data_IF_710764320899
#
_entry.id   IF_710764320899
#
_cell.length_a   1.000
_cell.length_b   1.000
_cell.length_c   1.000
_cell.angle_alpha   90.00
_cell.angle_beta   90.00
_cell.angle_gamma   90.00
#
_symmetry.space_group_name_H-M   'P 1'
#
loop_
_entity.id
_entity.type
_entity.pdbx_description
1 polymer ?
#
# COMPACT_ATOMS: atom_id res chain seq x y z
N UNK A 1 0.33 0.43 16.69
CA UNK A 1 -1.60 0.21 16.31
C UNK A 1 -1.40 -1.17 16.44
N UNK A 2 -1.00 -2.01 15.79
CA UNK A 2 -0.49 -3.17 15.94
C UNK A 2 -0.24 -3.85 17.16
N UNK A 3 0.76 -3.62 17.90
CA UNK A 3 1.12 -3.99 18.93
C UNK A 3 0.33 -3.65 20.77
N UNK A 4 -0.42 -2.54 20.00
CA UNK A 4 -1.10 -2.15 21.05
C UNK A 4 -2.81 -3.29 21.09
N UNK A 5 -3.02 -3.57 19.85
CA UNK A 5 -4.27 -4.62 19.75
C UNK A 5 -3.58 -5.84 20.79
N UNK A 6 -2.70 -6.04 20.12
CA UNK A 6 -1.73 -7.59 20.62
C UNK A 6 -2.19 -8.08 22.18
N UNK A 7 -2.15 -6.74 23.25
CA UNK A 7 -2.18 -6.54 24.19
C UNK A 7 -3.88 -6.74 25.11
N UNK A 8 -4.16 -6.24 24.25
CA UNK A 8 -5.67 -6.28 24.66
C UNK A 8 -6.53 -7.64 24.20
N UNK A 9 -8.05 -7.77 25.15
CA UNK A 9 -8.77 -8.65 25.33
C UNK A 9 -9.65 -8.99 23.83
N UNK A 10 -9.96 -9.51 23.24
CA UNK A 10 -10.94 -9.54 22.21
C UNK A 10 -11.78 -8.70 21.97
N UNK A 11 -12.78 -8.39 22.76
CA UNK A 11 -14.39 -8.07 23.52
C UNK A 11 -13.83 -6.34 23.81
N UNK A 12 -12.61 -5.97 24.00
CA UNK A 12 -12.17 -4.33 23.71
C UNK A 12 -11.67 -4.26 22.75
N UNK A 13 -11.04 -5.17 22.06
CA UNK A 13 -10.56 -4.52 20.56
C UNK A 13 -12.22 -4.45 19.81
N UNK A 14 -13.09 -5.26 20.04
CA UNK A 14 -14.38 -5.37 19.08
C UNK A 14 -15.34 -3.91 19.30
N UNK A 15 -15.22 -3.92 20.90
CA UNK A 15 -16.14 -2.31 21.16
C UNK A 15 -15.24 -1.19 20.95
N UNK A 16 -13.73 -1.23 20.82
CA UNK A 16 -13.22 -0.02 20.25
C UNK A 16 -13.72 -0.06 18.58
N UNK A 17 -13.74 -0.89 17.42
CA UNK A 17 -14.18 -1.25 16.53
C UNK A 17 -15.71 -0.69 16.10
N UNK A 18 -16.41 -0.94 17.54
CA UNK A 18 -18.07 -0.54 16.97
C UNK A 18 -18.22 0.68 17.54
N UNK A 19 -17.12 1.30 18.54
CA UNK A 19 -16.98 2.99 18.80
C UNK A 19 -16.50 3.64 17.55
N UNK A 20 -15.57 3.02 16.90
CA UNK A 20 -14.84 3.79 15.30
C UNK A 20 -16.39 4.00 14.27
N UNK A 21 -16.42 2.75 14.05
CA UNK A 21 -18.06 2.49 13.12
C UNK A 21 -19.10 1.42 13.70
N UNK A 22 -19.84 1.84 14.43
CA UNK A 22 -20.76 1.18 14.21
C UNK A 22 -21.53 0.29 13.58
N UNK A 23 -21.45 0.69 12.61
CA UNK A 23 -21.60 -0.39 11.46
C UNK A 23 -21.37 -1.87 11.40
N UNK A 24 -20.36 -1.67 12.10
CA UNK A 24 -19.52 -2.73 11.77
C UNK A 24 -20.32 -3.65 12.79
N UNK A 25 -21.60 -3.43 13.98
CA UNK A 25 -22.15 -4.49 14.59
C UNK A 25 -23.05 -5.62 13.72
N UNK A 26 -23.87 -4.85 13.10
CA UNK A 26 -24.41 -5.18 12.13
C UNK A 26 -24.37 -6.65 10.92
N UNK A 27 -23.05 -5.97 10.54
CA UNK A 27 -22.20 -6.73 9.19
C UNK A 27 -21.79 -8.10 9.19
N UNK A 28 -22.44 -8.85 8.78
CA UNK A 28 -22.06 -9.99 8.58
C UNK A 28 -21.20 -10.43 7.18
N UNK A 29 -20.21 -10.99 7.48
CA UNK A 29 -19.50 -11.69 6.17
C UNK A 29 -20.18 -11.77 5.00
N UNK A 30 -20.03 -11.51 3.78
CA UNK A 30 -20.20 -11.75 2.62
C UNK A 30 -19.27 -13.45 1.99
N UNK A 31 -20.10 -14.19 2.83
CA UNK A 31 -19.50 -15.15 2.59
C UNK A 31 -19.80 -16.11 0.65
N UNK A 32 -21.06 -14.84 0.15
CA UNK A 32 -21.26 -15.16 -1.07
C UNK A 32 -20.02 -14.69 -2.13
N UNK A 33 -18.78 -14.18 -1.65
CA UNK A 33 -17.71 -13.78 -2.39
C UNK A 33 -16.94 -15.04 -2.84
N UNK A 34 -16.94 -15.52 -4.13
CA UNK A 34 -16.24 -16.75 -4.46
C UNK A 34 -15.02 -16.20 -4.82
N UNK A 35 -13.43 -16.42 -4.27
CA UNK A 35 -12.43 -16.33 -4.90
C UNK A 35 -12.18 -16.92 -5.25
N UNK A 36 -11.48 -16.61 -6.42
CA UNK A 36 -10.54 -17.22 -7.32
C UNK A 36 -11.55 -18.34 -8.64
N UNK A 37 -13.05 -18.22 -8.32
CA UNK A 37 -13.47 -19.13 -9.15
C UNK A 37 -13.39 -18.69 -10.65
N UNK A 38 -13.73 -19.76 -11.59
CA UNK A 38 -13.78 -19.36 -12.82
C UNK A 38 -12.75 -18.23 -13.47
N UNK A 39 -11.36 -18.51 -13.80
CA UNK A 39 -10.43 -17.41 -14.23
C UNK A 39 -9.83 -17.52 -15.47
N UNK A 40 -10.95 -18.01 -16.31
CA UNK A 40 -10.87 -18.17 -17.59
C UNK A 40 -12.51 -17.32 -18.30
N UNK A 41 -12.55 -17.29 -17.86
CA UNK A 41 -14.05 -15.67 -17.72
C UNK A 41 -13.66 -14.49 -17.78
N UNK A 42 -13.19 -13.88 -19.12
CA UNK A 42 -13.33 -12.40 -18.50
C UNK A 42 -14.15 -11.40 -19.26
N UNK A 43 -15.17 -11.84 -18.90
CA UNK A 43 -16.67 -11.34 -19.04
C UNK A 43 -16.32 -9.35 -18.02
N UNK A 44 -17.29 -8.57 -18.84
CA UNK A 44 -17.25 -6.77 -18.28
C UNK A 44 -17.42 -6.74 -16.70
N UNK A 45 -18.57 -7.82 -16.29
CA UNK A 45 -19.16 -7.95 -15.11
C UNK A 45 -18.15 -8.18 -14.10
N UNK A 46 -17.43 -9.27 -14.38
CA UNK A 46 -16.28 -10.12 -14.02
C UNK A 46 -14.94 -8.97 -13.51
N UNK A 47 -14.96 -8.20 -14.36
CA UNK A 47 -13.60 -7.56 -14.71
C UNK A 47 -14.06 -6.17 -13.51
N UNK A 48 -15.18 -5.52 -13.82
CA UNK A 48 -15.68 -4.59 -12.93
C UNK A 48 -16.08 -5.16 -11.62
N UNK A 49 -16.22 -6.10 -11.16
CA UNK A 49 -16.79 -6.43 -9.96
C UNK A 49 -14.94 -6.77 -9.08
N UNK A 50 -14.18 -6.83 -9.78
CA UNK A 50 -12.93 -7.13 -9.33
C UNK A 50 -12.26 -5.75 -9.32
N UNK A 51 -12.78 -4.48 -10.04
CA UNK A 51 -12.25 -3.22 -9.29
C UNK A 51 -12.75 -2.82 -8.14
N UNK A 52 -12.32 -3.43 -6.69
CA UNK A 52 -12.58 -2.68 -5.61
C UNK A 52 -12.15 -1.47 -4.94
N UNK A 53 -12.23 -1.45 -3.75
CA UNK A 53 -11.41 -0.59 -2.81
C UNK A 53 -9.79 -1.07 -3.12
N UNK A 54 -9.42 -2.62 -2.89
CA UNK A 54 -8.34 -3.13 -3.24
C UNK A 54 -7.02 -2.94 -4.31
N UNK A 55 -7.64 -2.16 -5.66
CA UNK A 55 -6.87 -1.86 -6.37
C UNK A 55 -6.50 -0.52 -6.13
N UNK A 56 -7.29 0.24 -5.31
CA UNK A 56 -6.96 1.47 -5.26
C UNK A 56 -5.74 1.13 -4.14
N UNK A 57 -6.10 0.46 -3.05
CA UNK A 57 -4.98 0.21 -2.07
C UNK A 57 -3.45 -0.19 -2.40
N UNK A 58 -3.73 -1.11 -3.50
CA UNK A 58 -2.49 -1.57 -4.47
C UNK A 58 -2.20 -0.13 -4.61
N UNK A 59 -2.49 0.87 -5.66
CA UNK A 59 -2.07 1.86 -6.76
C UNK A 59 -1.46 2.71 -5.20
N UNK A 60 -2.44 3.29 -4.34
CA UNK A 60 -1.86 3.98 -3.00
C UNK A 60 -0.75 3.30 -2.43
N UNK A 61 -0.85 2.31 -2.23
CA UNK A 61 0.27 1.49 -1.02
C UNK A 61 1.72 1.23 -2.31
N UNK A 62 1.82 1.15 -3.20
CA UNK A 62 3.10 1.12 -3.93
C UNK A 62 3.09 2.48 -4.33
N UNK A 63 3.03 3.21 -4.63
CA UNK A 63 2.99 5.21 -5.04
C UNK A 63 3.59 5.55 -3.30
N UNK A 64 3.09 5.04 -2.23
CA UNK A 64 3.87 5.02 -1.21
C UNK A 64 5.09 4.99 -0.81
N UNK A 65 5.35 3.52 -1.26
CA UNK A 65 6.10 2.49 -0.72
C UNK A 65 6.97 3.51 -2.15
N UNK A 66 7.20 3.10 -3.03
CA UNK A 66 7.77 4.35 -4.20
C UNK A 66 8.30 5.60 -3.89
N UNK A 67 7.49 5.95 -2.76
CA UNK A 67 8.17 7.53 -2.27
C UNK A 67 9.18 7.60 -1.38
N UNK A 68 9.21 6.06 -0.02
CA UNK A 68 9.93 5.55 0.59
C UNK A 68 11.14 5.46 0.26
N UNK A 69 11.14 3.78 -0.57
CA UNK A 69 12.18 3.24 -0.88
C UNK A 69 13.00 4.06 -2.07
N UNK A 70 12.03 4.57 -3.09
CA UNK A 70 12.49 5.59 -4.09
C UNK A 70 13.91 4.74 -5.60
N UNK A 71 12.81 3.32 -5.12
CA UNK A 71 14.03 2.54 -6.64
C UNK A 71 13.28 1.62 -6.84
N UNK A 72 12.95 1.53 -8.24
CA UNK A 72 12.09 0.76 -9.25
C UNK A 72 12.50 -0.84 -9.30
N UNK A 73 13.90 -0.94 -9.26
CA UNK A 73 14.34 -2.65 -9.07
C UNK A 73 13.69 -3.27 -7.61
N UNK A 74 14.20 -2.48 -6.34
CA UNK A 74 13.39 -3.06 -5.12
C UNK A 74 12.32 -3.67 -5.33
N UNK A 75 11.36 -2.21 -5.35
CA UNK A 75 10.39 -2.08 -5.54
C UNK A 75 9.41 -3.22 -6.55
N UNK A 76 9.78 -3.18 -7.51
CA UNK A 76 9.23 -4.49 -8.49
C UNK A 76 9.49 -5.96 -7.61
N UNK A 77 10.76 -6.00 -6.92
CA UNK A 77 10.86 -7.31 -6.42
C UNK A 77 10.49 -7.71 -5.23
N UNK A 78 9.64 -6.42 -4.61
CA UNK A 78 8.85 -6.96 -3.41
C UNK A 78 7.35 -6.92 -3.87
N UNK A 79 7.47 -6.38 -5.20
CA UNK A 79 6.09 -6.38 -5.35
C UNK A 79 5.52 -8.33 -6.37
N UNK A 80 6.50 -8.53 -7.16
CA UNK A 80 6.41 -10.30 -7.28
C UNK A 80 6.92 -11.08 -5.42
N UNK A 81 7.57 -10.71 -4.98
CA UNK A 81 7.56 -11.64 -3.45
C UNK A 81 6.31 -11.70 -2.94
N UNK A 82 5.40 -10.31 -2.82
CA UNK A 82 4.71 -10.15 -2.41
C UNK A 82 3.45 -11.01 -2.70
N UNK A 83 3.21 -11.01 -4.19
CA UNK A 83 2.37 -12.47 -4.51
C UNK A 83 2.41 -13.63 -4.25
N UNK A 84 3.99 -13.95 -4.48
CA UNK A 84 4.34 -15.33 -3.91
C UNK A 84 4.42 -15.63 -2.59
N UNK A 85 4.06 -14.79 -1.97
CA UNK A 85 3.65 -14.76 -0.79
C UNK A 85 2.12 -14.97 -0.71
N UNK A 86 1.25 -14.05 -1.17
CA UNK A 86 -0.15 -14.47 -0.84
C UNK A 86 -0.62 -15.52 -1.53
N UNK A 87 0.28 -16.56 -2.85
CA UNK A 87 -0.15 -17.61 -3.08
C UNK A 87 0.34 -18.31 -2.13
N UNK A 88 1.67 -18.21 -1.82
CA UNK A 88 1.91 -19.19 -0.15
C UNK A 88 1.02 -19.59 0.60
N UNK A 89 0.15 -18.39 1.22
CA UNK A 89 -0.79 -18.11 1.96
C UNK A 89 -1.87 -18.00 1.66
N UNK A 90 -2.63 -18.51 0.89
CA UNK A 90 -4.17 -18.52 0.11
C UNK A 90 -4.73 -19.57 0.67
N UNK A 91 -4.11 -20.52 1.20
CA UNK A 91 -4.41 -21.93 1.68
C UNK A 91 -5.04 -21.60 3.54
N UNK A 92 -4.34 -20.44 3.63
CA UNK A 92 -4.58 -20.26 4.92
C UNK A 92 -5.84 -18.75 5.15
N UNK A 93 -6.04 -17.79 4.10
CA UNK A 93 -6.30 -16.61 3.75
C UNK A 93 -7.10 -17.04 2.67
N UNK A 94 -8.28 -16.84 2.58
CA UNK A 94 -9.29 -17.18 1.29
C UNK A 94 -9.46 -15.95 0.25
N UNK A 95 -9.14 -14.77 1.15
CA UNK A 95 -9.56 -13.70 0.59
C UNK A 95 -7.89 -12.98 -0.31
N UNK A 96 -6.90 -14.15 -0.02
CA UNK A 96 -5.73 -14.51 -1.34
C UNK A 96 -5.81 -15.33 -2.48
N UNK A 97 -6.82 -15.80 -2.74
CA UNK A 97 -7.53 -16.74 -3.51
C UNK A 97 -7.65 -15.90 -4.73
N UNK A 98 -6.90 -15.40 -5.66
CA UNK A 98 -7.28 -14.45 -6.58
C UNK A 98 -7.11 -14.99 -7.82
N UNK A 99 -7.43 -14.51 -9.38
CA UNK A 99 -7.49 -15.30 -10.24
C UNK A 99 -5.93 -14.94 -11.10
N UNK A 100 -5.35 -15.63 -11.70
CA UNK A 100 -3.61 -15.81 -12.18
C UNK A 100 -3.81 -14.46 -12.85
N UNK A 101 -4.64 -13.64 -13.68
CA UNK A 101 -4.52 -12.67 -14.52
C UNK A 101 -4.89 -11.21 -13.21
N UNK A 102 -5.62 -11.26 -12.62
CA UNK A 102 -5.51 -10.34 -11.82
C UNK A 102 -4.54 -10.30 -10.56
N UNK A 103 -3.72 -11.21 -10.11
CA UNK A 103 -2.57 -10.87 -9.36
C UNK A 103 -1.51 -10.66 -10.40
N UNK A 104 -1.16 -10.97 -11.54
CA UNK A 104 -0.16 -10.66 -12.41
C UNK A 104 -0.52 -9.30 -13.36
N UNK A 105 -1.44 -9.34 -13.57
CA UNK A 105 -1.75 -8.11 -14.85
C UNK A 105 -2.75 -6.93 -13.81
N UNK A 106 -3.59 -7.34 -13.29
CA UNK A 106 -4.24 -6.17 -12.28
C UNK A 106 -2.97 -5.40 -11.17
N UNK A 107 -2.52 -6.35 -10.70
CA UNK A 107 -1.98 -6.37 -9.67
C UNK A 107 -0.53 -5.71 -9.75
N UNK A 108 0.42 -6.67 -10.49
CA UNK A 108 1.58 -6.42 -10.38
C UNK A 108 2.12 -5.35 -11.45
N UNK A 109 1.32 -5.94 -12.76
CA UNK A 109 1.74 -4.62 -13.66
C UNK A 109 0.94 -3.22 -14.12
N UNK A 110 -0.54 -3.20 -13.38
CA UNK A 110 -1.24 -2.19 -13.52
C UNK A 110 -1.00 -1.35 -12.19
N UNK A 111 -1.60 -1.56 -11.19
CA UNK A 111 -1.69 -0.84 -9.70
C UNK A 111 -0.65 -0.81 -9.20
N UNK A 112 0.34 -1.82 -9.12
CA UNK A 112 1.64 -1.41 -8.47
C UNK A 112 2.37 -1.04 -9.35
N UNK A 113 2.64 -1.61 -10.97
CA UNK A 113 3.34 -0.43 -11.72
C UNK A 113 2.94 0.70 -11.99
N UNK A 114 1.86 1.43 -12.18
CA UNK A 114 1.13 2.75 -12.26
C UNK A 114 1.99 3.29 -10.65
N UNK A 115 1.42 2.66 -9.71
CA UNK A 115 1.80 3.08 -8.05
C UNK A 115 3.19 3.40 -7.84
N UNK A 116 4.15 2.72 -8.50
CA UNK A 116 5.59 2.95 -8.32
C UNK A 116 5.83 3.85 -9.30
N UNK A 117 5.41 3.97 -10.62
CA UNK A 117 6.18 4.92 -11.35
C UNK A 117 5.27 6.61 -10.85
N UNK A 118 3.99 6.97 -10.29
CA UNK A 118 3.61 8.03 -9.93
C UNK A 118 4.39 8.11 -8.88
N UNK A 119 4.99 7.56 -7.53
CA UNK A 119 5.69 7.54 -6.40
C UNK A 119 7.05 7.88 -7.02
N UNK A 120 7.78 7.61 -8.21
CA UNK A 120 9.07 7.99 -8.55
C UNK A 120 8.85 9.26 -9.18
N UNK A 121 7.81 9.13 -10.00
CA UNK A 121 7.86 10.74 -10.68
C UNK A 121 7.36 11.95 -9.86
N UNK A 122 6.95 11.82 -8.74
CA UNK A 122 6.66 12.25 -7.01
C UNK A 122 8.15 12.78 -6.84
N UNK A 123 8.88 11.83 -6.28
CA UNK A 123 9.99 12.20 -6.01
C UNK A 123 11.24 12.54 -6.47
N UNK A 124 11.48 12.61 -8.24
CA UNK A 124 11.54 13.29 -9.46
C UNK A 124 11.58 14.44 -9.10
N UNK A 125 10.26 14.66 -9.25
CA UNK A 125 9.29 16.73 -9.13
C UNK A 125 10.08 16.98 -7.49
N UNK A 126 10.33 16.19 -6.28
CA UNK A 126 10.69 17.20 -5.65
C UNK A 126 11.93 17.32 -5.50
N UNK A 127 13.23 16.21 -6.06
CA UNK A 127 14.61 16.20 -6.22
C UNK A 127 14.74 17.62 -6.81
N UNK A 128 14.01 18.07 -8.02
CA UNK A 128 14.68 18.84 -8.92
C UNK A 128 13.90 20.16 -8.42
N UNK A 129 13.85 20.66 -7.68
CA UNK A 129 13.30 22.11 -6.50
C UNK A 129 14.40 22.87 -6.11
N UNK A 130 14.22 23.86 -6.65
CA UNK A 130 14.70 25.20 -6.14
C UNK A 130 13.71 25.80 -4.90
N UNK A 131 14.47 26.15 -3.68
CA UNK A 131 13.31 26.90 -2.90
C UNK A 131 13.41 28.41 -2.83
N UNK A 132 12.24 28.77 -3.44
CA UNK A 132 12.48 30.50 -3.12
C UNK A 132 11.97 30.84 -2.12
N UNK A 133 12.69 31.70 -1.21
CA UNK A 133 12.29 32.04 0.15
C UNK A 133 11.08 33.52 0.09
N UNK A 134 10.51 33.40 -0.11
CA UNK A 134 9.79 34.42 -0.60
C UNK A 134 8.56 34.35 0.46
N UNK A 135 8.01 35.79 1.31
CA UNK A 135 6.93 36.05 2.06
C UNK A 135 5.52 35.54 1.71
N UNK A 136 4.81 34.93 2.44
CA UNK A 136 3.30 34.42 1.49
C UNK A 136 2.90 35.82 1.46
N UNK A 137 3.05 36.82 2.13
CA UNK A 137 2.70 38.21 2.37
C UNK A 137 3.11 38.79 0.58
N UNK A 138 4.28 38.52 -0.23
CA UNK A 138 4.68 39.34 -1.12
C UNK A 138 3.88 38.41 -2.46
N UNK A 139 2.63 37.54 -2.00
CA UNK A 139 2.39 36.92 -3.44
C UNK A 139 1.25 37.23 -3.41
N UNK A 140 1.12 38.15 -4.67
CA UNK A 140 0.14 38.55 -4.89
C UNK A 140 -1.35 37.63 -5.34
N UNK A 141 -1.71 37.04 -6.05
CA UNK A 141 -2.34 35.97 -6.48
C UNK A 141 -2.62 34.73 -5.46
N UNK A 142 -3.89 34.37 -5.45
CA UNK A 142 -4.66 33.31 -4.49
C UNK A 142 -4.67 31.85 -4.72
N UNK A 143 -3.72 31.39 -6.38
CA UNK A 143 -2.78 30.35 -6.58
C UNK A 143 -1.75 29.96 -5.50
N UNK A 144 -0.73 31.39 -5.76
CA UNK A 144 0.36 31.85 -5.53
C UNK A 144 0.45 31.43 -4.12
N UNK A 145 -0.66 31.66 -3.42
CA UNK A 145 -0.78 31.46 -1.59
C UNK A 145 -0.81 29.81 -1.56
N UNK A 146 -2.18 29.44 -2.27
CA UNK A 146 -2.07 27.68 -2.11
C UNK A 146 -0.89 27.10 -2.00
N UNK A 147 -0.68 27.10 -3.31
CA UNK A 147 0.85 26.78 -3.92
C UNK A 147 1.71 26.79 -2.57
N UNK A 148 1.92 28.18 -1.99
CA UNK A 148 2.61 28.31 -1.18
C UNK A 148 2.52 27.19 0.30
N UNK A 149 0.93 27.14 0.56
CA UNK A 149 0.39 26.60 1.71
C UNK A 149 1.24 25.08 1.81
N UNK A 150 0.48 24.54 0.75
CA UNK A 150 1.26 22.91 -0.25
C UNK A 150 2.53 22.58 0.14
N UNK A 151 3.16 23.97 -0.11
CA UNK A 151 4.47 23.24 0.00
C UNK A 151 5.28 23.25 1.31
N UNK A 152 4.76 24.15 2.39
CA UNK A 152 5.23 23.44 3.98
C UNK A 152 5.75 22.12 4.18
N UNK A 153 3.58 21.49 3.57
CA UNK A 153 4.43 19.80 3.65
C UNK A 153 5.38 19.32 2.83
N UNK A 154 5.84 19.93 2.20
CA UNK A 154 7.18 19.22 1.09
C UNK A 154 8.57 19.21 2.31
N UNK A 155 9.13 18.50 2.19
CA UNK A 155 10.81 18.34 3.02
C UNK A 155 12.20 19.46 2.17
N UNK A 156 11.93 19.96 3.07
CA UNK A 156 13.51 21.28 2.99
C UNK A 156 14.63 20.61 1.99
N UNK A 157 15.02 18.87 1.90
CA UNK A 157 15.96 18.52 1.13
C UNK A 157 15.52 17.59 0.80
N UNK A 158 15.48 17.48 -0.24
CA UNK A 158 14.80 15.73 -1.21
C UNK A 158 16.41 14.98 -2.03
N UNK A 159 17.02 14.28 -0.91
CA UNK A 159 18.13 13.61 -1.98
C UNK A 159 18.04 12.57 -2.36
N UNK A 160 18.99 11.95 -3.83
CA UNK A 160 18.43 10.65 -4.23
C UNK A 160 19.36 9.37 -3.00
N UNK A 161 18.35 8.31 -3.01
CA UNK A 161 18.77 7.14 -2.71
C UNK A 161 19.70 6.44 -3.70
N UNK A 162 20.85 6.18 -3.03
CA UNK A 162 21.32 4.74 -3.76
C UNK A 162 21.70 3.78 -2.90
N UNK A 163 20.28 2.80 -2.94
CA UNK A 163 20.58 1.41 -1.99
C UNK A 163 21.44 0.17 -2.73
N UNK A 164 21.78 0.45 -4.03
CA UNK A 164 22.68 -0.45 -4.68
C UNK A 164 23.90 -0.14 -5.01
N UNK A 165 25.36 0.33 -4.18
CA UNK A 165 25.78 0.75 -4.58
C UNK A 165 26.74 -0.32 -5.47
N UNK A 166 27.84 0.00 -6.26
CA UNK A 166 28.56 -1.22 -6.65
C UNK A 166 30.18 -1.50 -5.87
N UNK A 167 30.37 -0.47 -4.88
CA UNK A 167 30.87 -0.47 -3.92
C UNK A 167 30.46 -1.06 -2.54
N UNK A 168 29.56 -1.34 -2.65
CA UNK A 168 27.98 -1.22 -1.31
C UNK A 168 28.94 -2.39 -0.67
N UNK A 169 28.89 -2.37 0.74
CA UNK A 169 29.79 -3.56 1.25
C UNK A 169 28.23 -5.01 1.86
N UNK A 170 28.50 -6.20 1.83
CA UNK A 170 27.60 -6.92 2.31
C UNK A 170 26.57 -6.85 3.30
N UNK A 171 27.02 -5.75 3.87
CA UNK A 171 26.37 -5.39 5.27
C UNK A 171 24.98 -4.82 5.10
N UNK A 172 25.26 -3.63 3.74
CA UNK A 172 24.41 -2.87 3.56
C UNK A 172 23.29 -3.40 2.89
N UNK A 173 23.62 -5.04 1.41
CA UNK A 173 22.67 -5.88 1.21
C UNK A 173 21.73 -6.83 1.95
N UNK A 174 22.69 -7.10 2.74
CA UNK A 174 21.77 -7.66 4.27
C UNK A 174 20.97 -6.80 4.98
N UNK A 175 21.00 -5.39 4.94
CA UNK A 175 20.37 -4.62 5.81
C UNK A 175 18.66 -4.54 4.92
N UNK A 176 19.39 -4.32 3.94
CA UNK A 176 17.85 -4.06 2.59
C UNK A 176 17.18 -5.23 2.69
N UNK A 177 17.71 -6.35 2.68
CA UNK A 177 17.17 -7.70 2.77
C UNK A 177 16.23 -7.68 4.18
N UNK A 178 17.09 -7.33 4.88
CA UNK A 178 16.42 -7.58 6.49
C UNK A 178 15.05 -6.44 6.67
N UNK A 179 15.40 -5.24 6.45
CA UNK A 179 14.13 -4.09 6.15
C UNK A 179 13.04 -4.64 5.23
N UNK A 180 13.40 -5.59 4.30
CA UNK A 180 12.27 -5.90 3.22
C UNK A 180 11.31 -7.15 3.92
N UNK A 181 12.69 -8.25 4.17
CA UNK A 181 11.68 -9.08 5.49
C UNK A 181 10.82 -8.33 6.31
N UNK A 182 11.11 -7.41 7.01
CA UNK A 182 10.52 -6.93 8.10
C UNK A 182 9.32 -6.42 7.65
N UNK A 183 9.05 -5.31 6.24
CA UNK A 183 7.99 -5.11 5.92
C UNK A 183 6.73 -6.27 5.49
N UNK A 184 7.40 -7.32 4.66
CA UNK A 184 6.59 -8.20 3.97
C UNK A 184 5.88 -8.95 5.69
N UNK A 185 6.52 -8.86 6.89
CA UNK A 185 5.88 -9.93 7.93
C UNK A 185 4.75 -8.51 8.41
N UNK A 186 5.25 -7.75 8.28
CA UNK A 186 4.16 -6.23 9.32
C UNK A 186 2.58 -6.42 8.23
N UNK A 187 2.94 -6.55 7.17
CA UNK A 187 2.00 -6.41 6.35
C UNK A 187 0.67 -7.80 6.46
N UNK A 188 1.64 -8.62 6.03
CA UNK A 188 0.99 -10.39 6.68
C UNK A 188 0.46 -10.43 7.47
N UNK A 189 1.19 -9.48 8.59
CA UNK A 189 0.69 -9.80 10.32
C UNK A 189 -0.56 -9.04 10.00
N UNK A 190 -0.93 -8.03 9.40
CA UNK A 190 -2.22 -6.92 8.90
C UNK A 190 -3.14 -7.80 8.31
N UNK A 191 -2.80 -8.36 7.47
CA UNK A 191 -4.11 -9.54 6.76
C UNK A 191 -4.60 -10.97 7.91
N UNK A 192 -3.23 -11.10 8.58
CA UNK A 192 -3.50 -12.46 9.72
C UNK A 192 -5.02 -11.74 10.45
N UNK A 193 -4.52 -10.45 11.06
CA UNK A 193 -5.40 -9.85 11.97
C UNK A 193 -6.72 -9.18 11.41
N UNK A 194 -6.92 -9.19 10.28
CA UNK A 194 -7.73 -8.59 9.82
C UNK A 194 -8.90 -9.61 9.53
N UNK A 195 -7.84 -10.69 9.00
CA UNK A 195 -8.99 -12.23 9.02
C UNK A 195 -9.48 -12.98 10.50
N UNK A 196 -8.22 -12.59 11.82
CA UNK A 196 -8.68 -13.25 12.98
C UNK A 196 -9.71 -12.18 13.56
N UNK A 197 -9.76 -11.10 13.33
CA UNK A 197 -10.35 -10.17 13.87
C UNK A 197 -12.13 -10.18 13.59
N UNK A 198 -12.36 -11.12 11.90
CA UNK A 198 -13.35 -11.05 11.65
C UNK A 198 -13.37 -9.72 10.57
N UNK A 199 -12.82 -8.76 10.91
CA UNK A 199 -12.79 -7.32 10.30
C UNK A 199 -12.72 -7.27 8.62
N UNK A 200 -13.43 -8.13 8.32
CA UNK A 200 -13.03 -8.34 6.60
C UNK A 200 -14.03 -7.31 5.99
N UNK A 201 -14.42 -6.34 6.35
CA UNK A 201 -14.66 -5.17 5.58
C UNK A 201 -14.87 -3.87 6.38
N UNK A 202 -13.52 -3.50 7.65
CA UNK A 202 -13.88 -2.02 7.55
C UNK A 202 -12.74 -0.57 6.50
N UNK A 203 -12.62 -1.80 5.39
CA UNK A 203 -12.30 -0.51 4.26
C UNK A 203 -13.61 -1.00 2.98
N UNK A 204 -15.00 -0.88 3.40
CA UNK A 204 -16.07 -0.95 2.38
C UNK A 204 -17.21 -0.29 2.77
N UNK A 205 -16.69 1.03 3.82
CA UNK A 205 -17.98 1.96 4.36
C UNK A 205 -17.77 3.29 3.39
#
# INVERSE_FOLDING_TARGET
>A
MLQFFMFQNYKTIMNIFYWLDPKLQDFHINMEKEYGANCSDLSFERIYSTIDVFVWGHFFGWAFKAVLIRHAGILWAISVMWEITEITFAHLLPNFVECWWDALILDVLICNGLGIWVGLRICKALEMREYKWASIKDISSTTGKIKRAVLQFTPESFTSIRWLDPKSTAMRFAAVCQLVVFWQVTELNTFFLKHILKCHQIITS
#
